data_IF_096009449017
#
_entry.id   IF_096009449017
#
_cell.length_a   1.000
_cell.length_b   1.000
_cell.length_c   1.000
_cell.angle_alpha   90.00
_cell.angle_beta   90.00
_cell.angle_gamma   90.00
#
_symmetry.space_group_name_H-M   'P 1'
#
loop_
_entity.id
_entity.type
_entity.pdbx_description
1 polymer ?
#
# COMPACT_ATOMS: atom_id res chain seq x y z
N UNK A 1 -20.59 -8.29 12.42
CA UNK A 1 -19.92 -8.93 12.29
C UNK A 1 -18.89 -9.28 10.66
N UNK A 2 -17.60 -8.56 10.64
CA UNK A 2 -16.98 -8.16 9.61
C UNK A 2 -15.74 -9.23 9.79
N UNK A 3 -15.89 -10.06 8.72
CA UNK A 3 -15.25 -11.94 8.51
C UNK A 3 -13.85 -11.46 8.20
N UNK A 4 -13.40 -10.74 9.04
CA UNK A 4 -11.85 -11.01 8.52
C UNK A 4 -10.61 -10.66 9.68
N UNK A 5 -11.60 -10.35 11.26
CA UNK A 5 -10.69 -10.91 12.50
C UNK A 5 -11.09 -11.88 12.91
N UNK A 6 -9.74 -12.82 12.80
CA UNK A 6 -9.96 -14.44 13.63
C UNK A 6 -9.49 -13.90 14.80
N UNK A 7 -10.09 -13.64 16.00
CA UNK A 7 -9.64 -13.94 17.49
C UNK A 7 -9.28 -15.55 17.41
N UNK A 8 -8.39 -16.49 16.96
CA UNK A 8 -8.23 -17.65 17.35
C UNK A 8 -8.18 -17.70 18.88
N UNK A 9 -8.43 -18.81 19.77
CA UNK A 9 -7.88 -18.49 21.27
C UNK A 9 -6.48 -19.39 21.13
N UNK A 10 -5.86 -18.04 21.92
CA UNK A 10 -4.33 -18.09 21.91
C UNK A 10 -3.73 -17.33 21.63
N UNK A 11 -2.11 -16.81 22.41
CA UNK A 11 -1.73 -15.90 22.15
C UNK A 11 -0.84 -15.76 20.67
N UNK A 12 -1.68 -16.44 19.60
CA UNK A 12 -1.45 -16.26 18.64
C UNK A 12 -2.09 -15.82 17.26
N UNK A 13 -2.77 -15.26 18.05
CA UNK A 13 -4.18 -14.28 17.29
C UNK A 13 -3.50 -12.72 16.56
N UNK A 14 -2.63 -12.96 15.51
CA UNK A 14 -1.94 -11.60 15.22
C UNK A 14 -2.99 -10.26 15.29
N UNK A 15 -2.69 -9.34 16.00
CA UNK A 15 -3.33 -7.99 15.99
C UNK A 15 -3.35 -7.22 14.78
N UNK A 16 -5.08 -6.53 14.23
CA UNK A 16 -4.53 -5.83 13.13
C UNK A 16 -3.43 -4.46 13.34
N UNK A 17 -2.83 -4.96 12.39
CA UNK A 17 -1.48 -3.22 12.35
C UNK A 17 -2.51 -2.42 11.61
N UNK A 18 -3.23 -2.41 10.98
CA UNK A 18 -3.52 -1.03 10.26
C UNK A 18 -4.20 0.27 11.05
N UNK A 19 -4.55 -0.03 12.51
CA UNK A 19 -4.45 0.91 12.68
C UNK A 19 -3.23 2.00 13.46
N UNK A 20 -2.16 1.30 13.48
CA UNK A 20 -0.53 1.89 13.32
C UNK A 20 0.08 2.61 12.25
N UNK A 21 -0.42 1.75 11.05
CA UNK A 21 -0.08 2.16 10.01
C UNK A 21 -0.59 3.62 9.23
N UNK A 22 -2.14 3.50 9.41
CA UNK A 22 -3.10 4.66 9.45
C UNK A 22 -2.70 5.75 10.43
N UNK A 23 -2.32 5.43 11.64
CA UNK A 23 -1.92 6.19 12.36
C UNK A 23 -0.66 7.68 11.86
N UNK A 24 0.61 6.67 11.55
CA UNK A 24 1.57 7.19 11.10
C UNK A 24 1.67 7.93 10.42
N UNK A 25 0.94 7.25 9.21
CA UNK A 25 0.49 7.90 7.85
C UNK A 25 -0.57 9.21 8.01
N UNK A 26 -0.99 9.32 8.88
CA UNK A 26 -2.57 10.84 9.25
C UNK A 26 -1.11 11.71 9.85
N UNK A 27 -0.59 11.69 10.54
CA UNK A 27 0.41 12.31 11.37
C UNK A 27 0.88 13.19 10.52
N UNK A 28 2.11 12.03 9.71
CA UNK A 28 3.25 13.03 8.65
C UNK A 28 1.91 13.45 7.95
N UNK A 29 1.23 12.94 7.31
CA UNK A 29 0.57 13.80 5.68
C UNK A 29 -0.18 14.93 6.36
N UNK A 30 -0.77 14.82 7.72
CA UNK A 30 -1.29 16.75 8.13
C UNK A 30 -0.55 17.32 8.54
N UNK A 31 0.91 17.11 8.81
CA UNK A 31 1.46 18.14 9.00
C UNK A 31 2.62 18.45 8.26
N UNK A 32 2.50 17.64 6.71
CA UNK A 32 3.06 18.44 5.86
C UNK A 32 1.97 19.04 4.75
N UNK A 33 0.88 18.45 4.96
CA UNK A 33 -0.31 18.96 4.14
C UNK A 33 -0.61 20.83 4.90
N UNK A 34 -0.61 20.66 6.22
CA UNK A 34 -0.75 22.21 6.67
C UNK A 34 0.29 22.90 6.12
N UNK A 35 1.83 22.58 6.16
CA UNK A 35 2.63 23.08 5.22
C UNK A 35 2.83 23.12 4.13
N UNK A 36 2.19 22.97 3.10
CA UNK A 36 1.73 23.29 1.63
C UNK A 36 0.65 24.06 1.51
N UNK A 37 -0.41 23.90 2.28
CA UNK A 37 -1.23 24.69 2.70
C UNK A 37 -1.36 26.03 3.00
N UNK A 38 -0.21 26.25 3.42
CA UNK A 38 0.65 27.77 4.53
C UNK A 38 -0.49 27.91 5.12
N UNK A 39 -1.00 26.65 6.56
CA UNK A 39 -1.58 27.41 7.32
C UNK A 39 -1.01 27.38 8.44
N UNK A 40 -1.29 28.64 8.92
CA UNK A 40 -0.14 28.85 10.47
C UNK A 40 0.79 29.03 10.01
N UNK A 41 2.24 29.55 9.00
CA UNK A 41 2.82 29.74 8.49
C UNK A 41 3.37 30.60 7.69
N UNK A 42 4.48 31.38 7.75
CA UNK A 42 4.86 32.62 6.55
C UNK A 42 5.07 31.68 5.24
N UNK A 43 4.70 32.48 4.09
CA UNK A 43 5.13 32.30 3.07
C UNK A 43 6.38 31.85 2.86
N UNK A 44 6.87 30.49 2.58
CA UNK A 44 8.36 30.49 2.32
C UNK A 44 9.50 29.58 3.53
N UNK A 45 8.37 29.58 4.86
CA UNK A 45 8.84 28.84 5.73
C UNK A 45 9.69 27.39 5.42
N UNK A 46 10.81 27.42 5.95
CA UNK A 46 11.79 25.81 5.89
C UNK A 46 9.96 24.49 6.40
N UNK A 47 9.82 23.39 5.33
CA UNK A 47 9.61 22.04 5.98
C UNK A 47 10.18 21.03 7.08
N UNK A 48 11.61 21.50 7.21
CA UNK A 48 12.31 21.13 7.99
C UNK A 48 11.90 20.09 8.88
N UNK A 49 10.48 21.45 9.56
CA UNK A 49 9.69 20.47 10.82
C UNK A 49 9.02 19.40 10.86
N UNK A 50 9.08 18.80 9.47
CA UNK A 50 8.34 17.77 9.24
C UNK A 50 9.01 16.45 9.45
N UNK A 51 10.40 17.04 9.51
CA UNK A 51 11.19 15.97 9.13
C UNK A 51 11.07 14.78 10.27
N UNK A 52 11.50 14.87 11.52
CA UNK A 52 10.74 14.12 12.42
C UNK A 52 9.73 13.05 12.36
N UNK A 53 8.66 13.53 12.22
CA UNK A 53 7.23 12.77 11.99
C UNK A 53 7.14 12.10 10.60
N UNK A 54 7.94 12.37 9.63
CA UNK A 54 8.52 11.75 8.30
C UNK A 54 9.03 10.70 8.63
N UNK A 55 10.06 10.64 9.19
CA UNK A 55 11.20 9.43 9.76
C UNK A 55 10.38 8.62 10.34
N UNK A 56 10.20 8.69 11.70
CA UNK A 56 9.41 8.23 12.81
C UNK A 56 8.12 7.76 12.37
N UNK A 57 6.94 8.13 12.38
CA UNK A 57 5.63 8.23 12.21
C UNK A 57 5.06 7.56 10.78
N UNK A 58 5.04 8.58 9.79
CA UNK A 58 5.11 8.44 8.74
C UNK A 58 6.44 7.27 8.11
N UNK A 59 7.41 7.10 8.49
CA UNK A 59 8.46 6.39 8.23
C UNK A 59 8.72 4.97 8.62
N UNK A 60 9.09 4.99 9.89
CA UNK A 60 9.67 3.83 10.65
C UNK A 60 8.56 3.06 11.33
N UNK A 61 7.15 3.83 11.95
CA UNK A 61 6.06 2.89 12.66
C UNK A 61 4.98 2.66 11.30
N UNK A 62 4.69 3.45 10.38
CA UNK A 62 4.12 2.72 9.01
C UNK A 62 4.70 1.64 8.20
N UNK A 63 6.05 1.77 8.08
CA UNK A 63 6.84 0.36 7.90
C UNK A 63 6.67 -1.09 9.14
N UNK A 64 7.02 -0.46 10.09
CA UNK A 64 6.44 -1.39 11.23
C UNK A 64 5.14 -2.36 10.88
N UNK A 65 4.57 -1.79 10.78
CA UNK A 65 3.15 -1.84 10.51
C UNK A 65 2.45 -2.85 9.53
N UNK A 66 3.68 -2.57 8.48
CA UNK A 66 3.88 -3.16 6.75
C UNK A 66 4.54 -4.90 7.16
N UNK A 67 5.14 -4.31 7.82
CA UNK A 67 5.86 -5.68 8.38
C UNK A 67 5.06 -6.92 9.12
N UNK A 68 4.68 -6.14 10.12
CA UNK A 68 3.23 -6.84 11.08
C UNK A 68 2.08 -7.09 10.17
N UNK A 69 1.96 -6.96 8.92
CA UNK A 69 0.74 -6.93 8.06
C UNK A 69 0.73 -8.48 7.79
N UNK A 70 2.26 -8.78 7.13
CA UNK A 70 2.52 -10.32 6.98
C UNK A 70 2.64 -11.27 7.83
N UNK A 71 2.56 -10.80 8.86
CA UNK A 71 2.10 -11.71 9.89
C UNK A 71 0.97 -12.22 9.83
N UNK A 72 -0.10 -11.36 9.77
CA UNK A 72 -1.62 -11.26 10.33
C UNK A 72 -1.96 -11.37 8.47
N UNK A 73 -1.18 -12.16 8.01
CA UNK A 73 -1.96 -12.54 6.28
C UNK A 73 -2.42 -11.59 5.48
N UNK A 74 -2.39 -9.54 5.99
CA UNK A 74 -3.06 -8.71 5.20
C UNK A 74 -1.90 -8.61 4.49
N UNK A 75 -1.91 -9.13 2.97
CA UNK A 75 -0.92 -8.64 1.91
C UNK A 75 -1.09 -7.41 1.05
N UNK A 76 -2.37 -7.02 1.01
CA UNK A 76 -2.67 -5.58 0.72
C UNK A 76 -1.73 -4.58 1.60
N UNK A 77 -2.44 -4.58 2.89
CA UNK A 77 -1.84 -3.83 4.21
C UNK A 77 -0.18 -3.86 4.23
N UNK A 78 0.42 -4.99 3.95
CA UNK A 78 1.76 -5.36 3.70
C UNK A 78 2.29 -4.13 3.09
N UNK A 79 1.99 -4.44 1.71
CA UNK A 79 2.94 -4.11 0.72
C UNK A 79 2.21 -2.31 0.89
N UNK A 80 1.05 -1.91 1.35
CA UNK A 80 0.78 -0.44 1.14
C UNK A 80 1.55 0.42 2.58
N UNK A 81 0.94 -0.68 3.67
CA UNK A 81 2.33 0.31 4.92
C UNK A 81 3.37 0.19 4.43
N UNK A 82 4.25 -0.28 3.85
CA UNK A 82 5.38 -0.60 3.70
C UNK A 82 6.05 -0.06 2.45
N UNK A 83 5.17 0.69 2.05
CA UNK A 83 5.38 1.18 0.29
C UNK A 83 5.42 2.91 0.88
N UNK A 84 4.17 3.42 1.32
CA UNK A 84 4.43 4.79 2.25
C UNK A 84 5.38 5.30 3.09
N UNK A 85 5.87 3.80 4.31
CA UNK A 85 6.68 4.23 4.98
C UNK A 85 8.10 4.75 4.31
N UNK A 86 8.45 3.71 2.92
CA UNK A 86 9.50 3.79 2.03
C UNK A 86 9.63 5.37 1.90
N UNK A 87 8.04 5.68 1.59
CA UNK A 87 7.68 7.16 0.74
C UNK A 87 8.18 8.56 1.96
N UNK A 88 7.83 8.23 2.89
CA UNK A 88 8.12 9.15 4.28
C UNK A 88 9.37 9.58 4.43
N UNK A 89 10.22 8.13 4.69
CA UNK A 89 11.42 8.36 4.85
C UNK A 89 12.14 8.23 3.54
N UNK A 90 12.17 8.31 2.31
CA UNK A 90 13.09 9.54 1.15
C UNK A 90 12.42 10.55 0.84
N UNK A 91 11.45 10.75 1.12
CA UNK A 91 10.73 12.46 1.61
C UNK A 91 11.32 13.49 2.92
N UNK A 92 12.19 12.40 3.92
CA UNK A 92 12.64 12.95 5.02
C UNK A 92 14.38 12.88 4.59
N UNK A 93 14.55 12.18 3.79
CA UNK A 93 16.07 12.27 3.09
C UNK A 93 16.14 13.28 1.91
N UNK A 94 14.82 13.67 1.41
CA UNK A 94 15.33 14.87 0.53
C UNK A 94 15.54 16.44 0.95
N UNK A 95 15.27 16.12 2.82
CA UNK A 95 14.64 17.90 3.37
C UNK A 95 16.32 17.61 4.75
N UNK A 96 16.72 16.19 4.43
CA UNK A 96 17.92 16.23 5.58
C UNK A 96 19.32 16.88 4.94
N UNK A 97 19.83 17.72 6.03
CA UNK A 97 21.35 17.97 5.08
C UNK A 97 22.25 16.86 4.56
N UNK A 98 22.50 16.14 5.61
CA UNK A 98 23.33 14.92 6.05
C UNK A 98 23.21 14.12 4.94
N UNK A 99 22.24 13.94 3.93
CA UNK A 99 21.56 12.98 3.05
C UNK A 99 22.68 13.63 1.55
N UNK A 100 22.82 15.31 1.51
CA UNK A 100 23.63 15.31 0.46
C UNK A 100 22.60 16.34 -0.64
N UNK A 101 21.36 15.24 -0.80
CA UNK A 101 20.44 15.48 -1.56
C UNK A 101 19.98 16.94 -1.43
N UNK A 102 19.34 17.60 -0.27
CA UNK A 102 18.86 19.44 -0.37
C UNK A 102 19.91 20.14 -1.19
N UNK A 103 21.18 19.87 -1.09
CA UNK A 103 22.12 20.81 -1.66
C UNK A 103 22.50 20.53 -3.20
N UNK A 104 22.63 18.82 -3.73
CA UNK A 104 22.60 18.74 -4.85
C UNK A 104 21.38 19.68 -6.01
N UNK A 105 20.41 19.09 -5.11
CA UNK A 105 18.94 20.12 -5.59
C UNK A 105 18.88 21.33 -5.40
N UNK A 106 19.67 22.23 -4.72
CA UNK A 106 19.75 23.65 -4.43
C UNK A 106 21.12 24.25 -5.68
N UNK A 107 21.40 23.43 -5.48
CA UNK A 107 22.76 23.87 -6.63
C UNK A 107 22.49 23.50 -8.08
N UNK A 108 21.86 22.92 -8.45
CA UNK A 108 21.17 22.53 -9.70
C UNK A 108 20.49 23.21 -10.39
N UNK A 109 19.93 24.40 -9.27
CA UNK A 109 18.82 25.37 -9.79
C UNK A 109 17.55 25.27 -9.80
N UNK A 110 16.86 25.97 -9.59
CA UNK A 110 15.19 25.99 -9.54
C UNK A 110 14.32 25.35 -10.05
N UNK A 111 15.00 24.81 -11.65
CA UNK A 111 13.73 24.43 -12.54
C UNK A 111 14.07 22.56 -12.33
N UNK A 112 15.76 22.56 -12.74
CA UNK A 112 16.43 21.05 -12.55
C UNK A 112 15.35 20.30 -10.85
N UNK A 113 15.65 21.67 -10.28
CA UNK A 113 14.80 20.86 -8.91
C UNK A 113 13.40 20.72 -8.91
N UNK A 114 12.77 21.12 -9.58
CA UNK A 114 11.37 21.63 -9.73
C UNK A 114 10.83 19.71 -10.66
N UNK A 115 11.68 19.85 -12.24
CA UNK A 115 11.46 18.66 -12.67
C UNK A 115 12.00 17.24 -11.67
N UNK A 116 13.23 17.06 -10.88
CA UNK A 116 13.55 16.01 -10.25
C UNK A 116 12.75 15.79 -9.54
N UNK A 117 11.99 16.99 -8.21
CA UNK A 117 10.99 16.65 -7.34
C UNK A 117 9.31 16.04 -7.93
N UNK A 118 8.91 16.78 -9.27
CA UNK A 118 8.08 16.08 -9.74
C UNK A 118 8.26 14.80 -11.03
N UNK A 119 9.50 14.54 -10.93
CA UNK A 119 9.23 12.66 -11.34
C UNK A 119 9.26 12.17 -9.86
N UNK A 120 9.81 12.56 -8.85
CA UNK A 120 9.58 11.86 -7.53
C UNK A 120 8.23 11.60 -7.38
N UNK A 121 7.19 12.95 -7.77
CA UNK A 121 5.68 12.91 -7.14
C UNK A 121 5.28 12.17 -8.29
N UNK A 122 5.50 12.06 -9.56
CA UNK A 122 4.76 11.25 -10.12
C UNK A 122 4.39 9.27 -10.02
N UNK A 123 5.81 9.19 -9.68
CA UNK A 123 6.12 7.64 -8.95
C UNK A 123 4.77 7.55 -8.21
N UNK A 124 4.69 8.27 -7.35
CA UNK A 124 3.87 8.33 -6.01
C UNK A 124 2.38 8.53 -6.88
N UNK A 125 2.32 9.42 -7.92
CA UNK A 125 0.85 9.44 -8.40
C UNK A 125 0.34 7.95 -9.07
N UNK A 126 1.23 7.60 -9.64
CA UNK A 126 1.20 5.45 -10.10
C UNK A 126 1.22 4.42 -9.16
N UNK A 127 1.96 4.55 -8.26
CA UNK A 127 1.42 3.86 -7.26
C UNK A 127 0.52 4.10 -6.20
N UNK A 128 -0.12 5.48 -5.92
CA UNK A 128 -1.00 5.32 -5.74
C UNK A 128 -1.81 5.00 -5.88
N UNK A 129 -2.77 5.05 -7.40
CA UNK A 129 -3.54 4.77 -8.45
C UNK A 129 -3.75 3.29 -8.37
N UNK A 130 -2.42 2.12 -8.49
CA UNK A 130 -2.47 0.88 -8.39
C UNK A 130 -3.16 0.60 -7.03
N UNK A 131 -2.67 1.07 -6.28
CA UNK A 131 -3.33 1.00 -4.87
C UNK A 131 -4.81 1.14 -4.12
N UNK A 132 -5.20 2.20 -5.33
CA UNK A 132 -6.80 3.09 -5.05
C UNK A 132 -7.45 1.85 -6.27
N UNK A 133 -7.11 1.12 -6.84
CA UNK A 133 -7.70 -0.10 -7.41
C UNK A 133 -7.83 -0.98 -6.80
N UNK A 134 -6.67 -1.74 -6.07
CA UNK A 134 -6.61 -2.81 -5.23
C UNK A 134 -7.87 -2.69 -4.18
N UNK A 135 -7.84 -1.35 -3.48
CA UNK A 135 -8.84 -0.98 -2.62
C UNK A 135 -10.45 -0.97 -2.94
N UNK A 136 -10.86 -1.24 -4.17
CA UNK A 136 -11.82 -0.94 -4.59
C UNK A 136 -12.85 -2.20 -3.74
N UNK A 137 -12.47 -3.14 -3.65
CA UNK A 137 -13.00 -4.44 -2.68
C UNK A 137 -12.71 -4.43 -1.59
N UNK A 138 -12.34 -3.34 -0.59
CA UNK A 138 -11.67 -3.36 0.67
C UNK A 138 -13.23 -2.11 1.35
N UNK A 139 -12.51 -1.54 1.98
CA UNK A 139 -13.57 -0.32 2.51
C UNK A 139 -13.92 0.72 1.93
N UNK A 140 -15.25 1.17 2.27
CA UNK A 140 -15.22 2.32 1.62
C UNK A 140 -14.05 3.65 2.35
N UNK A 141 -14.12 3.67 3.69
CA UNK A 141 -12.62 4.55 4.41
C UNK A 141 -11.50 4.56 3.59
N UNK A 142 -10.90 3.16 3.15
CA UNK A 142 -9.40 2.93 2.67
C UNK A 142 -9.64 3.86 1.72
N UNK A 143 -11.15 3.18 0.46
CA UNK A 143 -10.93 3.97 -1.09
C UNK A 143 -10.69 4.83 -0.74
N UNK A 144 -12.15 6.19 -0.25
CA UNK A 144 -11.52 7.47 0.14
C UNK A 144 -10.25 8.20 0.37
N UNK A 145 -10.06 7.56 1.12
CA UNK A 145 -8.37 8.07 1.90
C UNK A 145 -7.73 7.84 0.11
N UNK A 146 -7.66 6.82 -0.21
CA UNK A 146 -6.56 6.31 -1.15
C UNK A 146 -6.61 7.44 -3.03
N UNK A 147 -8.24 7.69 -2.79
CA UNK A 147 -8.89 8.66 -3.64
C UNK A 147 -8.30 10.10 -3.18
N UNK A 148 -8.54 10.84 -2.35
CA UNK A 148 -7.98 11.89 -1.66
C UNK A 148 -6.25 11.93 -1.98
N UNK A 149 -5.28 11.09 -1.93
CA UNK A 149 -4.45 10.79 -1.50
C UNK A 149 -3.94 10.70 -2.85
N UNK A 150 -4.56 10.33 -3.85
CA UNK A 150 -4.13 10.38 -5.18
C UNK A 150 -4.22 11.71 -6.05
N UNK A 151 -5.68 12.31 -5.35
CA UNK A 151 -5.90 13.78 -6.08
C UNK A 151 -4.66 15.13 -5.43
N UNK A 152 -4.38 14.68 -4.00
CA UNK A 152 -2.98 15.34 -3.30
C UNK A 152 -1.45 15.13 -4.02
N UNK A 153 -1.13 13.92 -4.62
CA UNK A 153 -0.32 13.08 -5.08
C UNK A 153 0.32 13.96 -6.79
N UNK A 154 -1.48 14.22 -7.12
CA UNK A 154 -1.46 14.53 -8.52
C UNK A 154 -1.17 15.84 -8.45
N UNK A 155 -2.32 16.96 -7.32
CA UNK A 155 -1.82 18.35 -7.10
C UNK A 155 -0.40 18.89 -6.83
N UNK A 156 0.40 17.85 -6.48
CA UNK A 156 1.57 18.80 -6.11
C UNK A 156 2.58 17.67 -6.63
N UNK A 157 2.24 16.70 -7.64
CA UNK A 157 3.03 16.78 -9.02
C UNK A 157 3.13 17.87 -9.61
N UNK A 158 2.03 18.44 -10.46
CA UNK A 158 1.19 19.22 -11.34
C UNK A 158 2.47 20.99 -10.50
N UNK A 159 1.81 21.26 -9.43
CA UNK A 159 2.21 22.34 -8.53
C UNK A 159 3.62 22.35 -8.64
N UNK A 160 4.45 20.86 -8.67
CA UNK A 160 5.83 21.21 -8.10
C UNK A 160 6.66 21.54 -9.60
N UNK A 161 5.91 20.32 -10.72
CA UNK A 161 6.43 21.20 -12.11
C UNK A 161 5.91 22.19 -12.48
N UNK A 162 5.46 22.91 -12.56
CA UNK A 162 4.41 23.91 -12.61
C UNK A 162 5.03 25.29 -11.76
N UNK A 163 5.62 25.09 -10.38
CA UNK A 163 6.27 25.59 -9.60
C UNK A 163 5.63 26.65 -8.89
N UNK A 164 4.26 26.38 -9.00
CA UNK A 164 2.89 26.72 -8.93
C UNK A 164 2.74 26.70 -7.22
N UNK A 165 2.55 28.12 -6.56
CA UNK A 165 2.53 28.48 -5.29
C UNK A 165 0.84 28.01 -5.03
N UNK A 166 -0.07 28.36 -5.72
CA UNK A 166 -1.73 27.65 -5.60
C UNK A 166 -2.01 26.95 -5.39
N UNK A 167 -1.30 25.75 -6.93
CA UNK A 167 -1.49 24.24 -6.98
C UNK A 167 -0.73 23.82 -5.75
N UNK A 168 -0.04 23.70 -5.47
CA UNK A 168 0.46 23.38 -3.87
C UNK A 168 0.11 23.67 -2.56
N UNK A 169 -1.21 24.68 -2.94
CA UNK A 169 -1.89 25.04 -1.22
C UNK A 169 -3.00 24.31 -1.57
N UNK A 170 -3.49 24.07 -3.02
CA UNK A 170 -4.89 23.06 -3.16
C UNK A 170 -4.34 21.74 -2.88
N UNK A 171 -3.12 21.40 -3.16
CA UNK A 171 -2.52 19.97 -3.06
C UNK A 171 -2.53 19.57 -1.07
N UNK A 172 -2.03 20.73 -0.45
CA UNK A 172 -1.88 20.90 1.28
C UNK A 172 -3.66 20.30 1.42
N UNK A 173 -4.52 21.16 1.13
CA UNK A 173 -6.42 21.54 1.39
C UNK A 173 -6.54 19.74 1.03
N UNK A 174 -6.07 19.59 0.60
CA UNK A 174 -6.00 17.60 0.01
C UNK A 174 -6.39 16.87 0.86
N UNK A 175 -3.94 17.20 0.90
CA UNK A 175 -4.29 16.31 2.29
C UNK A 175 -4.26 16.27 3.33
N UNK A 176 -4.99 17.50 3.89
CA UNK A 176 -5.89 17.45 5.45
C UNK A 176 -6.63 16.34 5.37
N UNK A 177 -7.59 16.39 3.90
CA UNK A 177 -8.37 15.52 3.90
C UNK A 177 -8.58 14.27 4.13
N UNK A 178 -7.22 13.79 3.11
CA UNK A 178 -6.91 12.70 3.60
C UNK A 178 -6.57 12.12 4.66
N UNK A 179 -5.77 13.16 5.43
CA UNK A 179 -5.56 12.72 6.88
C UNK A 179 -6.14 12.42 7.61
N UNK A 180 -7.54 13.42 7.42
CA UNK A 180 -8.98 13.15 8.47
C UNK A 180 -9.31 11.80 8.19
N UNK A 181 -9.88 11.11 7.27
CA UNK A 181 -10.02 10.00 6.48
C UNK A 181 -8.99 9.04 7.46
N UNK A 182 -7.55 9.17 6.58
CA UNK A 182 -7.03 8.47 7.69
C UNK A 182 -7.36 7.79 9.06
N UNK A 183 -7.23 8.99 9.64
CA UNK A 183 -7.22 8.94 11.12
C UNK A 183 -9.26 8.03 11.46
N UNK A 184 -10.17 8.65 10.55
CA UNK A 184 -11.39 7.89 10.76
C UNK A 184 -11.29 6.56 10.74
N UNK A 185 -10.30 6.09 9.76
CA UNK A 185 -9.96 4.41 9.61
C UNK A 185 -9.44 4.04 10.99
N UNK A 186 -8.30 4.50 11.56
CA UNK A 186 -8.09 4.72 12.74
C UNK A 186 -9.26 4.10 13.64
N UNK A 187 -10.08 5.14 13.90
CA UNK A 187 -10.77 5.50 14.80
C UNK A 187 -11.97 4.13 14.71
N UNK A 188 -12.34 4.04 13.41
CA UNK A 188 -13.18 2.87 12.51
C UNK A 188 -12.32 1.15 13.48
N UNK A 189 -10.99 1.47 12.77
CA UNK A 189 -10.45 0.06 13.19
C UNK A 189 -10.42 -0.60 15.11
N UNK A 190 -10.35 0.98 15.39
CA UNK A 190 -9.95 1.08 17.53
C UNK A 190 -11.66 1.32 18.04
N UNK A 191 -12.02 1.73 17.77
CA UNK A 191 -13.36 1.85 18.44
C UNK A 191 -14.17 0.86 18.13
N UNK A 192 -14.04 -0.63 18.01
CA UNK A 192 -15.29 -1.46 18.05
C UNK A 192 -16.54 -1.59 19.42
N UNK A 193 -17.38 -2.34 18.71
CA UNK A 193 -18.20 -2.38 20.05
C UNK A 193 -17.81 -3.24 21.25
N UNK A 194 -16.69 -3.91 21.25
CA UNK A 194 -16.13 -4.57 22.51
C UNK A 194 -14.74 -3.45 23.32
N UNK A 195 -14.78 -2.42 22.54
CA UNK A 195 -13.73 -1.47 22.90
C UNK A 195 -14.36 -0.39 23.34
N UNK A 196 -16.05 -0.20 22.53
CA UNK A 196 -16.71 1.25 23.03
C UNK A 196 -17.51 1.16 22.74
N UNK A 197 -18.76 1.91 23.13
CA UNK A 197 -19.97 1.92 23.31
C UNK A 197 -20.83 1.72 21.58
N UNK A 198 -20.45 2.40 20.94
CA UNK A 198 -21.08 2.47 19.58
C UNK A 198 -19.74 1.66 18.58
N UNK A 199 -19.97 1.02 17.47
CA UNK A 199 -18.99 1.21 16.03
C UNK A 199 -19.18 2.28 15.62
N UNK A 200 -18.09 2.36 14.67
CA UNK A 200 -17.85 3.53 13.54
C UNK A 200 -18.61 3.11 12.25
N UNK A 201 -18.88 3.68 11.34
CA UNK A 201 -19.53 2.66 10.22
C UNK A 201 -18.29 3.06 9.05
N UNK A 202 -17.35 2.10 8.79
CA UNK A 202 -16.61 1.80 7.37
C UNK A 202 -16.96 0.19 6.77
N UNK A 203 -18.38 0.86 6.32
CA UNK A 203 -18.47 -0.75 5.73
C UNK A 203 -17.63 -1.20 4.41
N UNK A 204 -17.69 -2.75 4.28
CA UNK A 204 -17.11 -3.05 3.06
C UNK A 204 -17.59 -2.64 1.54
N UNK A 205 -17.09 -2.48 0.53
CA UNK A 205 -17.38 -2.09 -0.99
C UNK A 205 -18.09 -3.54 -1.86
N UNK A 206 -17.18 -4.33 -1.16
CA UNK A 206 -18.00 -5.26 -1.93
C UNK A 206 -18.24 -6.93 -0.84
N UNK A 207 -19.44 -7.47 -1.08
CA UNK A 207 -19.15 -8.24 0.31
C UNK A 207 -18.32 -9.44 -0.01
N UNK A 208 -17.37 -9.78 1.32
CA UNK A 208 -16.06 -10.48 1.11
C UNK A 208 -16.93 -11.96 0.56
N UNK A 209 -16.56 -12.60 -0.54
CA UNK A 209 -17.03 -14.05 -0.48
C UNK A 209 -15.80 -14.88 0.07
N UNK A 210 -16.64 -14.46 1.57
CA UNK A 210 -16.73 -15.22 3.09
C UNK A 210 -16.15 -16.93 2.99
N UNK A 211 -16.84 -17.35 1.75
CA UNK A 211 -16.63 -18.72 1.74
C UNK A 211 -15.39 -18.85 1.21
N UNK A 212 -14.85 -18.35 0.04
CA UNK A 212 -13.60 -18.50 -0.66
C UNK A 212 -12.61 -18.54 0.34
N UNK A 213 -12.49 -17.15 0.73
CA UNK A 213 -11.19 -17.05 2.52
C UNK A 213 -11.60 -17.98 3.03
N UNK A 214 -12.55 -18.13 4.03
CA UNK A 214 -12.55 -19.10 5.04
C UNK A 214 -11.94 -20.72 4.76
N UNK A 215 -12.55 -20.87 3.33
CA UNK A 215 -11.87 -22.43 2.75
C UNK A 215 -10.68 -22.48 2.10
N UNK A 216 -9.29 -21.12 1.74
CA UNK A 216 -8.06 -20.95 1.97
C UNK A 216 -7.11 -20.83 2.94
N UNK A 217 -8.14 -20.00 4.09
CA UNK A 217 -7.64 -20.65 5.38
C UNK A 217 -7.85 -21.73 6.16
N UNK A 218 -8.68 -22.36 5.89
CA UNK A 218 -8.86 -24.20 6.56
C UNK A 218 -7.81 -24.76 5.87
N UNK A 219 -7.43 -24.98 4.41
CA UNK A 219 -6.86 -25.41 3.88
C UNK A 219 -5.40 -25.29 4.33
N UNK A 220 -4.66 -23.81 4.41
CA UNK A 220 -3.69 -23.56 4.95
C UNK A 220 -3.11 -24.06 6.07
N UNK A 221 -4.73 -23.85 6.95
CA UNK A 221 -4.36 -24.25 8.71
C UNK A 221 -4.03 -26.01 8.84
N UNK A 222 -5.27 -26.47 7.85
CA UNK A 222 -4.89 -28.08 7.32
C UNK A 222 -3.52 -28.40 6.60
N UNK A 223 -2.63 -27.93 6.23
CA UNK A 223 -1.53 -27.70 6.24
C UNK A 223 -0.38 -27.52 6.62
N UNK A 224 -0.56 -26.44 7.78
CA UNK A 224 0.45 -26.40 8.94
C UNK A 224 0.13 -27.34 9.80
N UNK A 225 -0.98 -27.69 10.34
CA UNK A 225 -1.66 -28.86 10.88
C UNK A 225 -0.64 -29.97 10.46
N UNK A 226 -0.62 -30.42 9.36
CA UNK A 226 -0.01 -31.62 8.78
C UNK A 226 1.14 -31.48 8.91
N UNK A 227 1.79 -30.19 8.55
CA UNK A 227 3.48 -29.85 8.52
C UNK A 227 4.05 -30.58 10.19
N UNK A 228 3.02 -30.31 11.45
CA UNK A 228 3.18 -30.13 12.39
C UNK A 228 3.31 -31.96 12.96
N UNK A 229 3.10 -32.57 12.00
CA UNK A 229 2.55 -34.04 12.51
C UNK A 229 4.07 -34.87 11.85
N UNK A 230 4.58 -34.26 11.26
CA UNK A 230 5.88 -35.11 11.44
C UNK A 230 7.16 -34.93 11.43
N UNK A 231 7.27 -35.32 12.98
CA UNK A 231 8.14 -36.17 14.10
C UNK A 231 8.35 -37.30 14.03
N UNK A 232 7.11 -38.59 13.39
CA UNK A 232 6.99 -39.84 13.37
C UNK A 232 5.93 -40.39 12.25
N UNK A 233 6.71 -40.86 11.44
CA UNK A 233 5.98 -42.59 10.79
C UNK A 233 4.81 -42.44 10.03
N UNK A 234 5.08 -43.00 8.74
CA UNK A 234 4.19 -43.79 7.99
C UNK A 234 3.21 -43.17 6.76
N UNK A 235 3.81 -43.11 5.43
CA UNK A 235 2.59 -42.98 4.71
C UNK A 235 1.97 -43.53 4.05
N UNK A 236 0.66 -43.39 3.76
CA UNK A 236 -0.66 -44.68 3.41
C UNK A 236 -0.28 -45.14 1.87
N UNK A 237 -0.43 -46.22 0.96
CA UNK A 237 -0.20 -46.55 0.15
C UNK A 237 -0.51 -45.70 -1.01
N UNK A 238 0.39 -45.15 -2.09
CA UNK A 238 -0.27 -44.69 -3.04
C UNK A 238 -1.23 -45.36 -3.91
N UNK A 239 -2.55 -45.33 -4.06
CA UNK A 239 -3.21 -45.96 -4.81
C UNK A 239 -4.87 -45.77 -5.78
N UNK A 240 -5.02 -44.74 -4.32
CA UNK A 240 -6.59 -43.71 -4.95
C UNK A 240 -6.57 -42.54 -5.44
N UNK A 241 -5.57 -41.71 -4.55
CA UNK A 241 -5.77 -40.30 -5.20
C UNK A 241 -5.56 -40.01 -6.36
N UNK A 242 -4.37 -40.23 -7.28
CA UNK A 242 -3.97 -39.96 -8.57
C UNK A 242 -5.08 -39.93 -9.48
N UNK A 243 -5.93 -40.99 -9.78
CA UNK A 243 -6.86 -40.89 -10.62
C UNK A 243 -8.02 -39.37 -10.98
N UNK A 244 -8.31 -39.09 -10.00
CA UNK A 244 -9.17 -38.21 -9.61
C UNK A 244 -8.57 -36.67 -9.72
N UNK A 245 -7.13 -36.82 -9.39
CA UNK A 245 -6.25 -35.64 -9.62
C UNK A 245 -6.32 -35.73 -11.30
N UNK A 246 -5.39 -36.38 -12.09
CA UNK A 246 -5.31 -36.89 -13.09
C UNK A 246 -6.45 -35.80 -13.82
N UNK A 247 -7.52 -37.00 -13.71
CA UNK A 247 -8.57 -36.50 -14.63
C UNK A 247 -8.94 -35.10 -14.54
N UNK A 248 -9.37 -34.16 -13.48
CA UNK A 248 -8.78 -32.97 -13.66
C UNK A 248 -7.84 -32.31 -14.01
N UNK A 249 -6.83 -32.69 -14.07
CA UNK A 249 -5.93 -32.09 -15.09
C UNK A 249 -6.26 -32.18 -16.18
N UNK A 250 -6.26 -33.65 -16.71
CA UNK A 250 -6.68 -33.38 -18.42
C UNK A 250 -7.83 -33.09 -18.62
N UNK A 251 -8.83 -32.67 -17.70
CA UNK A 251 -10.54 -31.94 -18.24
C UNK A 251 -10.07 -30.79 -18.45
N UNK A 252 -9.10 -30.06 -17.39
CA UNK A 252 -8.63 -28.41 -17.52
C UNK A 252 -8.13 -28.39 -19.08
N UNK A 253 -6.68 -28.89 -19.21
CA UNK A 253 -5.80 -29.14 -20.30
C UNK A 253 -6.97 -29.21 -22.22
N UNK A 254 -7.93 -29.80 -21.50
CA UNK A 254 -8.24 -29.57 -22.95
C UNK A 254 -9.23 -28.54 -23.32
N UNK A 255 -9.61 -27.88 -22.31
CA UNK A 255 -10.96 -26.95 -22.07
C UNK A 255 -9.83 -25.96 -22.82
N UNK A 256 -8.40 -25.64 -22.71
CA UNK A 256 -7.72 -24.65 -22.90
C UNK A 256 -7.34 -24.94 -24.05
N UNK A 257 -6.96 -25.78 -25.02
CA UNK A 257 -6.54 -26.21 -26.30
C UNK A 257 -7.30 -25.95 -27.37
N UNK A 258 -8.62 -25.63 -27.00
CA UNK A 258 -9.78 -25.73 -27.90
C UNK A 258 -9.91 -23.48 -28.48
N UNK A 259 -9.03 -22.70 -26.94
CA UNK A 259 -9.42 -21.59 -27.49
C UNK A 259 -8.09 -20.53 -28.04
N UNK A 260 -6.99 -21.37 -28.19
CA UNK A 260 -6.24 -20.56 -29.38
C UNK A 260 -5.59 -21.53 -30.28
N UNK A 261 -6.18 -21.36 -31.73
CA UNK A 261 -5.62 -21.49 -33.25
C UNK A 261 -4.27 -20.87 -32.77
N UNK A 262 -3.41 -21.18 -34.08
CA UNK A 262 -1.99 -20.87 -33.74
C UNK A 262 -1.75 -19.47 -34.83
N UNK A 263 -1.00 -18.25 -34.60
CA UNK A 263 -0.58 -17.56 -35.17
C UNK A 263 0.78 -17.07 -34.65
N UNK A 264 1.69 -17.72 -34.64
CA UNK A 264 3.10 -16.97 -33.98
C UNK A 264 3.73 -16.63 -35.53
N UNK A 265 3.38 -15.10 -35.52
CA UNK A 265 4.43 -14.30 -35.78
C UNK A 265 5.95 -14.12 -35.30
N UNK A 266 7.01 -14.80 -35.68
CA UNK A 266 8.15 -15.05 -34.59
C UNK A 266 9.04 -13.24 -35.17
N UNK A 267 8.86 -12.67 -34.31
CA UNK A 267 9.73 -11.11 -34.64
C UNK A 267 11.35 -11.41 -33.98
N UNK A 268 12.10 -11.49 -34.79
CA UNK A 268 13.55 -11.76 -34.43
C UNK A 268 14.23 -10.13 -33.94
N UNK A 269 15.06 -10.48 -33.25
CA UNK A 269 15.76 -8.94 -32.92
C UNK A 269 17.20 -8.49 -33.98
N UNK A 270 17.02 -7.18 -34.40
CA UNK A 270 17.61 -6.87 -35.60
C UNK A 270 18.64 -5.61 -35.04
N UNK A 271 19.61 -5.84 -34.64
CA UNK A 271 21.23 -5.24 -34.22
C UNK A 271 20.71 -3.78 -34.39
N UNK A 272 20.83 -3.09 -32.82
CA UNK A 272 21.51 -1.53 -32.79
C UNK A 272 22.81 -1.76 -33.38
N UNK A 273 22.31 -0.79 -34.60
CA UNK A 273 24.02 -0.31 -35.01
C UNK A 273 24.32 0.66 -34.18
N UNK A 274 25.55 0.70 -33.98
CA UNK A 274 26.19 2.10 -33.15
C UNK A 274 27.17 2.64 -34.14
N UNK A 275 27.34 3.98 -34.93
CA UNK A 275 28.00 4.43 -35.61
C UNK A 275 28.33 5.84 -35.06
N UNK A 276 29.42 6.53 -34.78
CA UNK A 276 29.23 7.88 -34.87
C UNK A 276 29.50 8.54 -35.80
N UNK A 277 28.44 9.88 -35.43
CA UNK A 277 28.87 11.05 -36.52
C UNK A 277 28.46 12.27 -35.35
#
# INVERSE_FOLDING_TARGET
MHPLVSHGPGWRAASNPAPLGNSGFAVATLAAALHAGAIGIAPGSPPNVIVGLALFCGGVAQLLAGAWSFVSNAAYGAVVFSLYGCYWLAYAAILIPASGIPDALREAGADTRAHALGIFYLVWVVQTFIFLLGSARGSWGTFAQLLLLLVTNILTCVGTWAQSGPVLRASGYMGMLTAVVAWYNVAADMLTRDTFYFGLPNPAISPAPAAAVAARYEACALEMRAGQGHHGLVLPPAGHLSAKAEERRRSRSNSSLRMFGPTIATIQPSSIDMSPA
#
